data_IF_361255771149
#
_entry.id   IF_361255771149
#
_cell.length_a   1.000
_cell.length_b   1.000
_cell.length_c   1.000
_cell.angle_alpha   90.00
_cell.angle_beta   90.00
_cell.angle_gamma   90.00
#
_symmetry.space_group_name_H-M   'P 1'
#
loop_
_entity.id
_entity.type
_entity.pdbx_description
1 polymer ?
#
# COMPACT_ATOMS: atom_id res chain seq x y z
N UNK A 1 60.47 66.06 -21.32
CA UNK A 1 62.43 65.26 -21.93
C UNK A 1 62.27 64.12 -22.27
N UNK A 2 62.46 64.10 -23.42
CA UNK A 2 63.17 62.71 -23.98
C UNK A 2 61.85 61.43 -23.73
N UNK A 3 61.17 60.65 -24.86
CA UNK A 3 62.12 59.90 -26.18
C UNK A 3 62.65 58.19 -25.70
N UNK A 4 61.83 57.51 -26.18
CA UNK A 4 62.29 56.74 -27.23
C UNK A 4 62.48 55.10 -26.59
N UNK A 5 61.74 54.04 -26.90
CA UNK A 5 62.15 52.88 -28.10
C UNK A 5 62.43 51.67 -27.18
N UNK A 6 62.47 50.48 -27.40
CA UNK A 6 61.88 49.52 -28.41
C UNK A 6 61.50 48.58 -28.18
N UNK A 7 60.28 47.62 -28.24
CA UNK A 7 59.87 47.17 -29.10
C UNK A 7 60.53 45.46 -28.80
N UNK A 8 59.13 44.37 -28.66
CA UNK A 8 59.41 43.07 -29.14
C UNK A 8 59.63 41.61 -28.44
N UNK A 9 58.13 41.29 -28.31
CA UNK A 9 57.55 39.96 -28.32
C UNK A 9 56.23 39.88 -27.16
N UNK A 10 55.24 39.85 -27.47
CA UNK A 10 53.91 38.82 -28.50
C UNK A 10 53.58 37.39 -27.32
N UNK A 11 52.43 37.66 -27.14
CA UNK A 11 51.33 36.71 -26.94
C UNK A 11 51.19 35.97 -25.62
N UNK A 12 49.88 35.89 -25.03
CA UNK A 12 48.68 35.93 -25.47
C UNK A 12 48.22 36.44 -23.92
N UNK A 13 46.64 36.65 -23.77
CA UNK A 13 45.82 36.90 -22.92
C UNK A 13 44.90 37.58 -23.03
N UNK A 14 43.51 37.90 -23.77
CA UNK A 14 42.34 38.50 -23.82
C UNK A 14 41.32 37.99 -22.47
N UNK A 15 41.66 38.93 -21.82
CA UNK A 15 40.53 38.93 -20.52
C UNK A 15 39.30 39.23 -20.51
N UNK A 16 38.58 38.41 -20.92
CA UNK A 16 37.02 38.59 -21.24
C UNK A 16 36.41 38.70 -19.85
N UNK A 17 35.72 39.23 -19.13
CA UNK A 17 34.65 39.66 -18.32
C UNK A 17 33.70 38.43 -18.28
N UNK A 18 33.89 37.68 -17.44
CA UNK A 18 32.41 36.43 -17.18
C UNK A 18 31.43 37.14 -15.81
N UNK A 19 31.05 37.68 -16.26
CA UNK A 19 30.05 37.79 -15.36
C UNK A 19 29.56 36.52 -15.19
N UNK A 20 29.59 36.43 -13.39
CA UNK A 20 29.45 35.00 -12.96
C UNK A 20 27.99 35.00 -12.32
N UNK A 21 27.18 34.90 -13.34
CA UNK A 21 25.26 34.12 -12.95
C UNK A 21 25.35 32.84 -12.65
N UNK A 22 25.73 32.24 -11.16
CA UNK A 22 25.45 30.83 -10.93
C UNK A 22 23.97 30.96 -10.99
N UNK A 23 23.26 30.66 -12.32
CA UNK A 23 22.02 29.88 -12.30
C UNK A 23 21.90 28.48 -11.80
N UNK A 24 21.47 28.76 -11.03
CA UNK A 24 20.87 27.68 -10.28
C UNK A 24 19.99 27.13 -11.04
N UNK A 25 19.79 25.88 -11.88
CA UNK A 25 19.00 25.75 -12.94
C UNK A 25 18.48 24.48 -11.79
N UNK A 26 17.54 24.95 -10.94
CA UNK A 26 16.16 24.20 -10.69
C UNK A 26 15.76 23.30 -11.94
N UNK A 27 16.45 21.85 -12.30
CA UNK A 27 15.86 20.87 -12.37
C UNK A 27 14.51 20.57 -12.25
N UNK A 28 13.54 21.03 -12.52
CA UNK A 28 12.31 21.23 -12.45
C UNK A 28 12.20 19.57 -12.91
N UNK A 29 11.79 18.48 -11.81
CA UNK A 29 11.95 17.05 -11.57
C UNK A 29 10.17 17.12 -12.92
N UNK A 30 10.45 16.98 -13.96
CA UNK A 30 8.68 16.60 -14.63
C UNK A 30 8.88 14.97 -14.55
N UNK A 31 7.75 14.85 -13.85
CA UNK A 31 7.07 14.16 -13.14
C UNK A 31 5.82 13.28 -14.61
N UNK A 32 6.10 11.75 -14.93
CA UNK A 32 5.11 11.28 -15.76
C UNK A 32 3.98 11.61 -15.68
N UNK A 33 2.76 12.14 -16.85
CA UNK A 33 1.75 12.33 -16.43
C UNK A 33 1.07 11.40 -16.82
N UNK A 34 0.42 10.95 -16.11
CA UNK A 34 -1.00 10.11 -15.66
C UNK A 34 -2.44 10.58 -16.60
N UNK A 35 -2.84 10.26 -17.68
CA UNK A 35 -4.21 10.15 -18.30
C UNK A 35 -4.89 9.40 -17.88
N UNK A 36 -5.99 9.22 -17.71
CA UNK A 36 -7.03 8.37 -17.55
C UNK A 36 -8.47 8.85 -17.99
N UNK A 37 -8.95 8.03 -18.56
CA UNK A 37 -10.27 7.72 -20.21
C UNK A 37 -11.21 7.99 -19.47
N UNK A 38 -11.93 8.84 -17.95
CA UNK A 38 -13.03 8.54 -17.39
C UNK A 38 -14.12 9.63 -18.29
N UNK A 39 -15.48 9.34 -18.01
CA UNK A 39 -16.74 9.55 -19.17
C UNK A 39 -16.59 10.99 -20.17
N UNK A 40 -16.43 12.32 -18.72
CA UNK A 40 -16.10 13.50 -19.11
C UNK A 40 -14.63 13.90 -19.69
N UNK A 41 -13.13 13.42 -19.80
CA UNK A 41 -12.37 13.66 -20.26
C UNK A 41 -12.14 12.68 -21.63
N UNK A 42 -13.02 11.87 -21.62
CA UNK A 42 -13.17 10.83 -22.92
C UNK A 42 -13.31 11.46 -23.68
N UNK A 43 -14.53 12.11 -23.27
CA UNK A 43 -15.55 13.39 -24.87
C UNK A 43 -14.32 13.71 -25.56
N UNK A 44 -13.71 14.75 -25.14
CA UNK A 44 -12.69 15.43 -25.97
C UNK A 44 -11.81 14.83 -26.22
N UNK A 45 -10.69 13.59 -26.10
CA UNK A 45 -10.32 12.78 -26.67
C UNK A 45 -10.93 12.01 -27.92
N UNK A 46 -11.91 11.69 -27.66
CA UNK A 46 -13.10 10.60 -28.52
C UNK A 46 -13.26 12.16 -29.61
N UNK A 47 -13.53 13.54 -29.91
CA UNK A 47 -14.05 14.47 -30.35
C UNK A 47 -12.03 14.49 -31.74
N UNK A 48 -11.13 14.79 -30.78
CA UNK A 48 -9.76 15.06 -30.98
C UNK A 48 -9.50 13.34 -31.97
N UNK A 49 -9.69 12.19 -31.69
CA UNK A 49 -9.57 11.11 -32.70
C UNK A 49 -10.32 10.98 -33.71
N UNK A 50 -11.69 11.91 -33.27
CA UNK A 50 -12.73 11.78 -34.48
C UNK A 50 -12.34 12.95 -35.60
N UNK A 51 -11.70 14.02 -35.35
CA UNK A 51 -11.19 14.97 -36.35
C UNK A 51 -10.35 14.35 -37.38
N UNK A 52 -9.36 13.20 -36.97
CA UNK A 52 -8.39 12.76 -37.53
C UNK A 52 -9.12 11.32 -38.66
N UNK A 53 -8.83 11.84 -39.75
CA UNK A 53 -9.48 10.79 -40.68
C UNK A 53 -8.64 9.17 -40.46
N UNK A 54 -7.27 9.61 -40.22
CA UNK A 54 -6.81 8.20 -39.80
C UNK A 54 -6.82 7.41 -38.73
N UNK A 55 -7.44 6.25 -39.03
CA UNK A 55 -7.46 5.76 -37.13
C UNK A 55 -6.81 4.36 -36.82
N UNK A 56 -5.56 4.60 -37.57
CA UNK A 56 -4.49 3.82 -37.83
C UNK A 56 -3.80 3.70 -36.58
N UNK A 57 -3.09 2.31 -35.52
CA UNK A 57 -2.41 2.38 -34.25
C UNK A 57 -1.62 3.75 -34.35
N UNK A 58 -0.58 4.15 -35.19
CA UNK A 58 0.22 5.02 -34.72
C UNK A 58 -0.31 6.30 -34.84
N UNK A 59 -1.93 6.81 -35.94
CA UNK A 59 -2.44 7.53 -35.53
C UNK A 59 -2.99 7.92 -34.18
N UNK A 60 -3.63 7.04 -34.05
CA UNK A 60 -4.21 7.10 -32.45
C UNK A 60 -3.27 7.64 -31.30
N UNK A 61 -2.06 6.88 -31.14
CA UNK A 61 -0.72 7.06 -30.41
C UNK A 61 -0.44 8.61 -30.66
N UNK A 62 -0.30 9.30 -31.88
CA UNK A 62 0.23 10.52 -31.86
C UNK A 62 -1.10 11.43 -31.01
N UNK A 63 -2.40 10.89 -32.01
CA UNK A 63 -3.42 12.04 -31.37
C UNK A 63 -3.64 11.92 -29.76
N UNK A 64 -3.55 10.85 -29.14
CA UNK A 64 -3.42 11.18 -27.63
C UNK A 64 -2.55 11.63 -26.97
N UNK A 65 -1.00 11.96 -27.57
CA UNK A 65 0.33 12.58 -26.85
C UNK A 65 1.42 11.98 -26.94
N UNK A 66 1.33 10.43 -27.38
CA UNK A 66 2.38 9.84 -27.43
C UNK A 66 4.06 10.27 -28.29
N UNK A 67 4.76 9.93 -27.97
CA UNK A 67 6.12 10.50 -28.31
C UNK A 67 6.53 9.54 -28.84
N UNK A 68 7.71 9.71 -30.31
CA UNK A 68 8.37 8.41 -30.85
C UNK A 68 8.68 7.29 -30.12
N UNK A 69 9.41 8.00 -29.16
CA UNK A 69 9.78 6.17 -28.22
C UNK A 69 8.58 5.69 -27.30
N UNK A 70 7.39 6.13 -27.45
CA UNK A 70 6.05 5.56 -27.12
C UNK A 70 5.07 4.96 -27.81
N UNK A 71 5.16 3.74 -28.10
CA UNK A 71 4.35 3.15 -28.82
C UNK A 71 2.90 2.38 -28.13
N UNK A 72 1.69 2.27 -28.88
CA UNK A 72 0.60 1.45 -27.99
C UNK A 72 1.07 -0.13 -29.23
N UNK A 73 0.86 -1.03 -28.50
CA UNK A 73 0.99 -2.84 -29.00
C UNK A 73 -0.42 -3.36 -29.07
N UNK A 74 -1.21 -3.59 -30.13
CA UNK A 74 -2.31 -3.95 -30.34
C UNK A 74 -2.27 -5.64 -29.52
N UNK A 75 -3.19 -5.99 -28.56
CA UNK A 75 -3.44 -7.00 -27.30
C UNK A 75 -4.65 -7.71 -28.22
N UNK A 76 -5.22 -7.41 -28.60
CA UNK A 76 -6.92 -7.73 -29.33
C UNK A 76 -7.76 -7.52 -29.71
N UNK A 77 -8.34 -7.86 -30.62
CA UNK A 77 -9.66 -7.12 -31.28
C UNK A 77 -10.82 -7.52 -31.24
N UNK A 78 -12.07 -7.33 -30.84
CA UNK A 78 -13.62 -7.76 -30.99
C UNK A 78 -14.43 -7.00 -31.06
N UNK A 79 -15.56 -7.91 -31.82
CA UNK A 79 -16.59 -6.22 -32.71
C UNK A 79 -18.24 -7.36 -31.56
N UNK A 80 -18.73 -6.26 -31.01
CA UNK A 80 -20.01 -6.87 -30.13
C UNK A 80 -21.00 -6.44 -31.27
N UNK A 81 -22.32 -6.83 -30.64
CA UNK A 81 -23.49 -6.84 -30.85
C UNK A 81 -23.97 -5.45 -31.57
N UNK A 82 -23.39 -4.70 -30.95
CA UNK A 82 -23.96 -3.42 -31.51
C UNK A 82 -23.08 -2.79 -32.75
N UNK A 83 -22.48 -4.06 -33.36
CA UNK A 83 -20.98 -3.35 -34.22
C UNK A 83 -20.29 -2.50 -34.03
N UNK A 84 -19.89 -2.40 -32.66
CA UNK A 84 -18.79 -1.63 -32.03
C UNK A 84 -17.34 -2.56 -32.04
N UNK A 85 -16.20 -2.28 -33.08
CA UNK A 85 -15.21 -2.87 -32.73
C UNK A 85 -14.27 -2.24 -32.23
N UNK A 86 -13.96 -3.28 -30.47
CA UNK A 86 -12.84 -3.28 -29.79
C UNK A 86 -11.75 -3.20 -29.95
N UNK A 87 -10.52 -2.66 -29.83
CA UNK A 87 -9.00 -2.10 -29.59
C UNK A 87 -8.55 -2.27 -28.58
N UNK A 88 -7.91 -3.51 -28.11
CA UNK A 88 -7.02 -3.25 -26.50
C UNK A 88 -5.78 -2.95 -26.94
N UNK A 89 -4.90 -1.94 -26.86
CA UNK A 89 -3.69 -1.75 -26.96
C UNK A 89 -2.85 -1.83 -25.56
N UNK A 90 -1.93 -2.15 -25.32
CA UNK A 90 -1.26 -1.94 -24.55
C UNK A 90 -0.07 -1.54 -24.93
N UNK A 91 0.32 0.04 -23.69
CA UNK A 91 1.15 0.64 -23.95
C UNK A 91 2.91 0.45 -23.92
N UNK A 92 4.00 0.76 -24.26
CA UNK A 92 5.05 0.22 -24.16
C UNK A 92 5.96 1.68 -24.76
N UNK A 93 6.96 1.83 -23.99
CA UNK A 93 8.07 2.44 -24.48
C UNK A 93 9.58 2.11 -25.41
N UNK A 94 10.44 2.07 -25.90
CA UNK A 94 11.34 1.36 -26.66
C UNK A 94 10.81 -0.31 -26.74
N UNK A 95 9.43 -0.37 -26.95
CA UNK A 95 9.25 -1.98 -27.27
C UNK A 95 9.18 -2.66 -25.90
N UNK A 96 9.35 -1.79 -24.48
CA UNK A 96 9.09 -2.09 -23.61
C UNK A 96 7.23 -2.03 -22.53
N UNK A 97 6.79 -2.86 -21.92
CA UNK A 97 5.28 -2.41 -21.45
C UNK A 97 5.25 -2.18 -20.51
N UNK A 98 4.71 -0.67 -20.44
CA UNK A 98 4.67 -0.02 -19.50
C UNK A 98 3.09 -0.83 -18.41
N UNK A 99 3.75 -1.36 -17.38
CA UNK A 99 2.82 -2.35 -16.55
C UNK A 99 1.60 -1.73 -16.19
N UNK A 100 0.43 -2.22 -16.32
CA UNK A 100 -1.24 -1.61 -16.11
C UNK A 100 -1.42 -0.44 -17.08
N UNK A 101 -0.68 0.14 -17.80
CA UNK A 101 -1.22 1.04 -19.13
C UNK A 101 -2.09 0.63 -20.48
N UNK A 102 -3.28 0.36 -20.14
CA UNK A 102 -3.77 -0.36 -21.40
C UNK A 102 -4.50 0.84 -21.88
N UNK A 103 -4.83 0.83 -23.40
CA UNK A 103 -6.26 1.64 -23.38
C UNK A 103 -7.11 0.80 -24.60
N UNK A 104 -8.08 0.92 -24.39
CA UNK A 104 -9.67 0.37 -25.41
C UNK A 104 -9.80 1.50 -26.11
N UNK A 105 -9.94 1.20 -27.61
CA UNK A 105 -11.07 2.20 -28.53
C UNK A 105 -11.40 1.43 -29.11
N UNK A 106 -13.01 1.77 -29.25
CA UNK A 106 -14.44 1.16 -29.23
C UNK A 106 -14.86 2.18 -30.95
N UNK A 107 -14.66 1.84 -32.03
CA UNK A 107 -14.57 1.63 -33.86
C UNK A 107 -16.03 1.45 -33.71
N UNK A 108 -17.40 2.53 -34.30
CA UNK A 108 -18.37 2.33 -34.34
C UNK A 108 -18.66 2.17 -36.05
N UNK A 109 -20.08 1.73 -36.60
CA UNK A 109 -20.06 1.39 -38.43
C UNK A 109 -20.16 2.92 -38.82
N UNK A 110 -19.25 3.71 -38.97
CA UNK A 110 -18.96 4.81 -39.52
C UNK A 110 -17.29 5.46 -39.53
N UNK A 111 -16.95 4.24 -38.77
CA UNK A 111 -15.27 4.59 -38.61
C UNK A 111 -15.03 5.69 -37.38
N UNK A 112 -15.93 5.91 -37.20
CA UNK A 112 -16.26 6.92 -35.39
C UNK A 112 -15.37 6.46 -34.63
N UNK A 113 -14.65 7.07 -33.52
CA UNK A 113 -14.39 6.50 -32.41
C UNK A 113 -15.63 6.51 -31.36
N UNK A 114 -16.55 5.24 -30.81
CA UNK A 114 -17.39 5.76 -29.95
C UNK A 114 -17.16 5.72 -28.74
N UNK A 115 -15.96 5.08 -28.30
CA UNK A 115 -15.72 4.51 -26.86
C UNK A 115 -14.25 4.70 -27.00
N UNK A 116 -13.88 5.26 -25.86
CA UNK A 116 -12.03 5.40 -24.92
C UNK A 116 -12.09 5.36 -23.68
N UNK A 117 -11.43 4.13 -23.35
CA UNK A 117 -11.59 3.68 -21.99
C UNK A 117 -10.06 3.07 -21.44
N UNK A 118 -9.46 3.52 -20.40
CA UNK A 118 -8.65 2.89 -19.75
C UNK A 118 -7.59 3.95 -19.56
N UNK A 119 -5.89 3.91 -19.42
CA UNK A 119 -4.89 4.82 -19.01
C UNK A 119 -3.38 4.91 -19.74
N UNK A 120 -3.47 5.82 -20.47
CA UNK A 120 -1.41 6.11 -20.44
C UNK A 120 -1.24 6.91 -19.63
N UNK A 121 0.27 6.98 -20.01
CA UNK A 121 1.15 7.59 -19.16
C UNK A 121 1.70 8.73 -20.57
N UNK A 122 1.78 10.07 -20.35
CA UNK A 122 2.49 10.89 -21.25
C UNK A 122 3.66 11.00 -20.42
N UNK A 123 4.69 11.55 -21.38
CA UNK A 123 5.74 11.55 -21.22
C UNK A 123 6.74 10.52 -20.17
N UNK A 124 6.38 9.73 -20.73
CA UNK A 124 6.99 8.46 -19.59
C UNK A 124 8.52 8.37 -19.50
N UNK A 125 8.92 8.77 -18.44
CA UNK A 125 10.40 9.89 -18.82
C UNK A 125 11.53 9.53 -18.92
N UNK A 126 12.39 9.98 -19.16
CA UNK A 126 14.19 10.00 -19.27
C UNK A 126 14.26 9.44 -17.91
N UNK A 127 13.95 9.35 -16.71
CA UNK A 127 14.05 8.18 -15.83
C UNK A 127 14.82 7.09 -16.13
N UNK A 128 14.51 6.62 -17.05
CA UNK A 128 14.86 5.12 -17.69
C UNK A 128 16.10 5.97 -18.56
N UNK A 129 17.38 6.26 -17.75
CA UNK A 129 18.58 6.16 -18.02
C UNK A 129 19.33 5.17 -18.31
N UNK A 130 19.60 4.62 -19.65
CA UNK A 130 19.85 3.95 -20.31
C UNK A 130 19.03 2.00 -19.92
N UNK A 131 18.90 1.35 -21.04
CA UNK A 131 18.14 0.32 -20.81
C UNK A 131 19.55 -0.63 -20.96
N UNK A 132 19.37 -1.81 -20.40
CA UNK A 132 20.95 -2.35 -20.21
C UNK A 132 21.13 -2.72 -21.22
N UNK A 133 22.11 -3.45 -21.33
CA UNK A 133 22.26 -4.35 -22.74
C UNK A 133 22.12 -5.70 -22.99
N UNK A 134 22.05 -6.35 -21.47
CA UNK A 134 21.41 -7.46 -20.83
C UNK A 134 20.46 -7.62 -20.07
N UNK A 135 19.28 -8.15 -20.25
CA UNK A 135 17.98 -8.36 -19.27
C UNK A 135 18.05 -9.79 -18.99
N UNK A 136 17.84 -9.78 -17.44
CA UNK A 136 17.45 -11.28 -17.41
C UNK A 136 16.02 -11.85 -15.83
N UNK A 137 15.01 -11.62 -16.80
CA UNK A 137 14.16 -11.61 -15.74
C UNK A 137 13.92 -12.96 -15.46
N UNK A 138 14.36 -13.82 -16.04
CA UNK A 138 14.59 -15.43 -15.30
C UNK A 138 14.98 -15.77 -14.51
N UNK A 139 15.94 -14.94 -14.46
CA UNK A 139 16.97 -14.94 -13.08
C UNK A 139 16.29 -14.55 -12.00
N UNK A 140 15.72 -13.18 -11.87
CA UNK A 140 14.79 -12.64 -11.01
C UNK A 140 13.73 -13.47 -10.58
N UNK A 141 12.97 -14.55 -11.79
CA UNK A 141 12.16 -15.15 -11.09
C UNK A 141 12.75 -16.47 -9.95
N UNK A 142 14.08 -16.82 -10.51
CA UNK A 142 14.60 -17.94 -9.65
C UNK A 142 15.18 -17.06 -8.27
N UNK A 143 15.76 -16.20 -8.70
CA UNK A 143 15.78 -15.37 -6.95
C UNK A 143 14.66 -15.62 -6.15
N UNK A 144 13.24 -14.82 -7.07
CA UNK A 144 12.27 -15.21 -6.46
C UNK A 144 11.59 -16.35 -5.39
N UNK A 145 11.72 -17.86 -6.33
CA UNK A 145 11.52 -18.71 -5.96
C UNK A 145 12.47 -19.42 -4.65
N UNK A 146 13.58 -19.18 -4.92
CA UNK A 146 14.73 -19.21 -3.83
C UNK A 146 14.54 -18.08 -2.64
N UNK A 147 13.79 -16.93 -2.62
CA UNK A 147 13.36 -16.43 -1.59
C UNK A 147 11.87 -17.13 -0.82
N UNK A 148 11.07 -17.30 -1.53
CA UNK A 148 10.01 -18.03 -0.86
C UNK A 148 9.98 -19.32 -0.01
N UNK A 149 11.25 -20.01 -0.92
CA UNK A 149 11.61 -21.23 -0.35
C UNK A 149 12.02 -21.00 1.02
N UNK A 150 12.24 -19.91 1.52
CA UNK A 150 13.11 -19.36 2.86
C UNK A 150 11.92 -19.45 3.71
N UNK A 151 10.68 -19.44 3.51
CA UNK A 151 9.34 -18.74 4.13
C UNK A 151 8.99 -19.89 5.07
N UNK A 152 9.18 -20.92 4.71
CA UNK A 152 8.92 -22.26 5.30
C UNK A 152 10.12 -23.26 4.34
N UNK A 153 11.64 -23.49 5.22
CA UNK A 153 12.79 -24.41 4.68
C UNK A 153 12.29 -25.79 4.75
N UNK A 154 11.29 -26.28 5.34
CA UNK A 154 10.74 -27.93 5.51
C UNK A 154 9.35 -28.12 4.92
N UNK A 155 9.25 -27.22 4.23
CA UNK A 155 8.20 -27.45 2.91
C UNK A 155 8.41 -27.81 1.53
N UNK A 156 8.18 -28.64 0.87
CA UNK A 156 8.18 -28.89 -0.60
C UNK A 156 6.98 -28.44 -1.31
N UNK A 157 8.24 -27.16 -1.55
CA UNK A 157 7.12 -26.19 -2.61
C UNK A 157 7.24 -26.40 -3.84
N UNK A 158 5.91 -26.82 -4.26
CA UNK A 158 5.52 -26.82 -5.84
C UNK A 158 5.35 -25.26 -6.43
N UNK A 159 5.96 -25.32 -7.57
CA UNK A 159 6.12 -23.88 -8.33
C UNK A 159 5.19 -24.26 -9.93
N UNK A 160 4.36 -23.29 -10.31
CA UNK A 160 2.99 -23.36 -11.53
C UNK A 160 3.28 -22.09 -11.59
N UNK A 161 2.88 -21.95 -13.01
CA UNK A 161 2.06 -20.77 -13.86
C UNK A 161 3.18 -19.82 -13.78
N UNK A 162 4.45 -20.19 -14.12
CA UNK A 162 6.15 -19.28 -14.02
C UNK A 162 5.56 -18.54 -14.92
N UNK A 163 5.61 -16.82 -14.61
CA UNK A 163 4.92 -15.62 -16.03
C UNK A 163 6.75 -14.59 -15.42
N UNK A 164 7.15 -14.37 -16.42
CA UNK A 164 8.58 -13.40 -16.01
C UNK A 164 8.69 -12.46 -17.60
N UNK A 165 8.74 -10.85 -16.95
CA UNK A 165 9.36 -10.38 -18.12
C UNK A 165 9.54 -8.66 -17.79
N UNK A 166 10.16 -8.02 -18.55
CA UNK A 166 10.58 -6.72 -18.13
C UNK A 166 9.36 -5.98 -18.39
N UNK A 167 9.39 -5.01 -17.71
CA UNK A 167 8.19 -3.94 -17.80
C UNK A 167 8.71 -2.63 -17.13
N UNK A 168 7.89 -1.57 -17.35
CA UNK A 168 8.50 -0.16 -16.84
C UNK A 168 7.14 0.40 -15.88
N UNK A 169 7.56 0.16 -14.41
CA UNK A 169 6.73 0.42 -13.46
C UNK A 169 6.55 1.80 -12.95
N UNK A 170 5.43 2.40 -12.54
CA UNK A 170 5.59 3.90 -12.16
C UNK A 170 4.63 3.49 -11.12
N UNK A 171 5.44 4.12 -10.36
CA UNK A 171 5.31 4.21 -8.76
C UNK A 171 4.27 5.61 -8.05
N UNK A 172 3.72 5.19 -6.76
CA UNK A 172 2.68 6.09 -6.23
C UNK A 172 3.20 7.87 -6.61
N UNK A 173 5.01 8.13 -6.99
CA UNK A 173 5.20 9.43 -6.75
C UNK A 173 5.21 9.83 -8.64
N UNK A 174 4.82 8.46 -9.21
CA UNK A 174 4.61 9.10 -10.98
C UNK A 174 6.30 8.88 -11.48
N UNK A 175 7.02 8.46 -10.70
CA UNK A 175 8.64 8.07 -11.80
C UNK A 175 8.19 7.13 -11.99
N UNK A 176 8.72 6.55 -13.29
CA UNK A 176 9.61 5.54 -13.90
C UNK A 176 10.27 4.61 -13.55
N UNK A 177 9.95 3.25 -13.23
CA UNK A 177 11.18 2.24 -12.89
C UNK A 177 11.10 1.34 -13.90
N UNK A 178 12.50 0.77 -13.97
CA UNK A 178 12.73 -0.38 -15.29
C UNK A 178 12.51 -1.32 -14.14
N UNK A 179 12.30 -2.43 -14.15
CA UNK A 179 11.44 -3.27 -13.73
C UNK A 179 11.19 -4.90 -14.32
N UNK A 180 12.03 -5.98 -13.67
CA UNK A 180 11.42 -7.44 -13.66
C UNK A 180 10.04 -7.43 -13.22
N UNK A 181 9.47 -7.99 -13.90
CA UNK A 181 7.99 -8.63 -13.27
C UNK A 181 7.92 -9.91 -13.05
N UNK A 182 7.39 -10.39 -11.96
CA UNK A 182 8.02 -12.25 -12.14
C UNK A 182 6.54 -12.27 -11.51
N UNK A 183 5.74 -13.68 -11.34
CA UNK A 183 4.92 -14.26 -10.84
C UNK A 183 4.87 -15.65 -10.79
N UNK A 184 4.70 -16.34 -9.84
CA UNK A 184 4.59 -17.83 -10.30
C UNK A 184 3.39 -17.96 -8.87
N UNK A 185 2.74 -19.30 -8.89
CA UNK A 185 1.88 -19.89 -8.44
C UNK A 185 2.73 -21.02 -7.33
N UNK A 186 2.99 -21.30 -6.26
CA UNK A 186 3.46 -21.67 -5.30
C UNK A 186 2.33 -22.49 -4.26
N UNK A 187 2.44 -23.39 -4.12
CA UNK A 187 1.38 -24.74 -2.84
C UNK A 187 2.44 -25.94 -2.46
N UNK A 188 2.12 -26.14 -1.41
CA UNK A 188 2.96 -26.87 -0.53
C UNK A 188 1.40 -27.96 0.35
N UNK A 189 1.92 -29.09 0.54
CA UNK A 189 0.74 -29.88 1.28
C UNK A 189 0.22 -29.64 2.62
N UNK A 190 1.18 -28.79 3.03
CA UNK A 190 0.53 -28.08 4.42
C UNK A 190 0.58 -26.49 4.37
N UNK A 191 1.04 -25.93 3.69
CA UNK A 191 0.90 -24.41 3.39
C UNK A 191 -0.09 -24.11 3.15
N UNK A 192 -0.46 -22.62 2.82
CA UNK A 192 -1.40 -21.92 2.18
C UNK A 192 -0.81 -21.78 0.62
N UNK A 193 -1.90 -21.89 -0.46
CA UNK A 193 -1.01 -21.64 -1.91
C UNK A 193 -1.07 -20.00 -1.97
N UNK A 194 -0.14 -19.60 -2.79
CA UNK A 194 0.21 -18.15 -3.22
C UNK A 194 0.15 -18.06 -4.51
N UNK A 195 -0.23 -17.09 -5.30
CA UNK A 195 0.36 -16.56 -6.26
C UNK A 195 0.63 -15.08 -6.65
N UNK A 196 2.26 -14.81 -5.94
CA UNK A 196 2.53 -13.52 -6.00
C UNK A 196 3.40 -13.09 -7.54
N UNK A 197 3.18 -11.71 -7.21
CA UNK A 197 3.91 -10.61 -8.32
C UNK A 197 4.56 -9.99 -7.50
N UNK A 198 6.28 -9.61 -8.36
CA UNK A 198 6.81 -9.31 -7.66
C UNK A 198 7.17 -8.13 -8.76
N UNK A 199 7.64 -6.60 -8.48
CA UNK A 199 8.29 -5.71 -9.56
C UNK A 199 9.96 -5.55 -8.31
N UNK A 200 11.00 -6.02 -9.53
CA UNK A 200 12.09 -5.88 -9.21
C UNK A 200 12.60 -4.88 -9.80
N UNK A 201 13.47 -3.63 -9.37
CA UNK A 201 14.16 -2.91 -9.97
C UNK A 201 15.38 -3.30 -10.64
N UNK A 202 15.59 -3.17 -12.17
CA UNK A 202 16.53 -4.38 -12.64
C UNK A 202 18.18 -3.65 -12.68
N UNK A 203 18.20 -2.72 -11.92
CA UNK A 203 19.76 -2.18 -11.81
C UNK A 203 20.33 -2.34 -10.12
N UNK A 204 19.09 -2.35 -9.12
CA UNK A 204 19.39 -2.57 -7.94
C UNK A 204 19.04 -4.10 -7.43
N UNK A 205 18.27 -5.12 -8.65
CA UNK A 205 17.40 -6.05 -7.62
C UNK A 205 16.12 -6.26 -6.67
N UNK A 206 16.04 -5.14 -5.72
CA UNK A 206 15.20 -4.66 -4.85
C UNK A 206 13.74 -4.52 -5.60
N UNK A 207 13.37 -5.61 -4.73
CA UNK A 207 11.62 -5.65 -4.72
C UNK A 207 11.06 -3.96 -4.22
N UNK A 208 10.29 -3.36 -5.61
CA UNK A 208 10.12 -2.13 -5.61
C UNK A 208 8.47 -2.07 -5.08
N UNK A 209 7.71 -3.30 -5.12
CA UNK A 209 6.01 -3.68 -4.52
C UNK A 209 5.74 -5.38 -5.44
N UNK A 210 5.37 -5.62 -4.34
CA UNK A 210 4.69 -7.23 -4.45
C UNK A 210 3.26 -7.26 -4.03
N UNK A 211 2.47 -8.29 -4.58
CA UNK A 211 0.91 -8.91 -3.93
C UNK A 211 0.96 -10.56 -4.90
N UNK A 212 -0.05 -10.93 -3.72
CA UNK A 212 -0.59 -12.00 -3.92
C UNK A 212 -2.08 -12.11 -5.08
N UNK A 213 -1.89 -12.83 -6.09
CA UNK A 213 -2.42 -12.69 -7.16
C UNK A 213 -4.07 -14.06 -7.21
N UNK A 214 -3.59 -14.93 -5.73
CA UNK A 214 -5.09 -15.89 -5.31
C UNK A 214 -6.54 -14.39 -5.13
N UNK A 215 -7.02 -14.33 -5.99
CA UNK A 215 -8.25 -13.46 -5.82
C UNK A 215 -8.78 -13.81 -4.21
N UNK A 216 -8.58 -13.33 -3.10
CA UNK A 216 -9.38 -12.69 -2.52
C UNK A 216 -10.28 -11.84 -3.03
N UNK A 217 -11.49 -11.74 -2.83
CA UNK A 217 -12.54 -10.69 -3.50
C UNK A 217 -11.83 -9.49 -2.94
N UNK A 218 -12.15 -8.13 -3.14
CA UNK A 218 -12.30 -7.21 -2.55
C UNK A 218 -13.72 -6.61 -1.70
N UNK A 219 -13.61 -6.59 -0.45
CA UNK A 219 -15.32 -6.27 0.31
C UNK A 219 -14.90 -5.16 0.35
N UNK A 220 -15.92 -4.28 0.03
CA UNK A 220 -16.15 -2.40 0.50
C UNK A 220 -17.53 -2.44 1.21
N UNK A 221 -17.06 -1.24 1.91
CA UNK A 221 -18.14 -0.67 3.33
C UNK A 221 -17.78 0.24 3.29
N UNK A 222 -18.64 0.94 4.66
CA UNK A 222 -18.08 1.98 5.24
C UNK A 222 -17.04 2.03 6.41
N UNK A 223 -16.12 2.88 7.41
CA UNK A 223 -15.14 2.68 8.21
C UNK A 223 -15.00 3.76 9.00
N UNK A 224 -14.36 3.69 9.97
CA UNK A 224 -14.08 4.79 11.13
C UNK A 224 -15.50 5.42 12.15
N UNK A 225 -15.26 6.55 12.72
CA UNK A 225 -16.49 6.73 13.84
C UNK A 225 -16.50 8.21 13.68
N UNK A 226 -17.27 8.91 14.24
CA UNK A 226 -17.92 9.92 14.64
C UNK A 226 -16.48 11.37 15.21
N UNK A 227 -15.54 10.28 15.41
CA UNK A 227 -14.40 11.16 15.53
C UNK A 227 -13.50 11.03 14.54
N UNK A 228 -12.74 9.95 13.86
CA UNK A 228 -12.32 9.64 12.52
C UNK A 228 -13.16 10.54 11.28
N UNK A 229 -14.21 10.83 11.71
CA UNK A 229 -14.65 10.84 10.26
C UNK A 229 -15.28 9.48 9.91
N UNK A 230 -16.10 9.86 8.57
CA UNK A 230 -16.42 8.56 7.90
C UNK A 230 -15.38 8.57 6.46
N UNK A 231 -15.17 7.25 6.06
CA UNK A 231 -14.64 6.43 4.54
C UNK A 231 -15.22 5.18 4.60
N UNK A 232 -14.51 5.15 3.11
CA UNK A 232 -15.46 4.32 2.45
C UNK A 232 -14.51 3.11 1.89
N UNK A 233 -14.14 1.81 2.24
CA UNK A 233 -13.41 0.91 1.79
C UNK A 233 -13.71 0.95 -0.09
N UNK A 234 -12.79 0.67 -0.87
CA UNK A 234 -12.50 1.09 -2.11
C UNK A 234 -13.43 2.11 -3.12
N UNK A 235 -13.43 3.13 -1.98
CA UNK A 235 -13.60 4.38 -2.46
C UNK A 235 -11.89 5.63 -1.86
N UNK A 236 -11.81 5.83 -0.66
CA UNK A 236 -11.12 6.25 0.32
C UNK A 236 -10.20 5.61 0.22
N UNK A 237 -9.97 4.26 1.15
CA UNK A 237 -8.85 3.27 1.23
C UNK A 237 -9.28 2.13 -0.12
N UNK A 238 -8.35 1.04 0.33
CA UNK A 238 -8.32 -0.15 -0.50
C UNK A 238 -9.69 -1.18 0.04
N UNK A 239 -10.29 -1.83 -1.17
CA UNK A 239 -10.89 -2.69 -0.44
C UNK A 239 -10.55 -4.05 0.60
N UNK A 240 -10.91 -4.09 1.24
CA UNK A 240 -10.60 -5.30 2.41
C UNK A 240 -10.30 -6.32 2.22
N UNK A 241 -9.71 -7.61 2.40
CA UNK A 241 -9.73 -8.90 2.00
C UNK A 241 -10.56 -10.11 2.14
N UNK A 242 -11.23 -10.36 1.63
CA UNK A 242 -12.10 -11.82 1.60
C UNK A 242 -12.56 -12.47 0.52
N UNK A 243 -12.48 -13.72 1.55
CA UNK A 243 -12.88 -14.74 0.48
C UNK A 243 -14.39 -14.79 -0.06
N UNK A 244 -14.93 -15.44 -1.62
CA UNK A 244 -15.77 -14.97 -2.18
C UNK A 244 -16.29 -16.76 -2.98
N UNK A 245 -17.02 -17.01 -2.30
CA UNK A 245 -18.03 -18.51 -2.86
C UNK A 245 -19.27 -18.48 -2.81
N UNK A 246 -19.93 -18.26 -3.90
CA UNK A 246 -21.26 -17.92 -4.77
C UNK A 246 -21.84 -17.23 -4.23
N UNK A 247 -21.19 -15.17 -4.40
CA UNK A 247 -21.56 -14.55 -3.95
C UNK A 247 -21.93 -14.16 -2.45
N UNK A 248 -21.42 -15.02 -1.69
CA UNK A 248 -21.00 -14.73 -0.06
C UNK A 248 -19.46 -14.68 0.04
N UNK A 249 -19.69 -13.52 0.80
CA UNK A 249 -18.16 -12.83 0.69
C UNK A 249 -17.54 -13.20 2.53
N UNK A 250 -16.59 -13.71 2.91
CA UNK A 250 -16.09 -14.17 3.92
C UNK A 250 -14.90 -13.30 4.36
N UNK A 251 -15.24 -12.61 5.44
CA UNK A 251 -13.54 -12.10 6.13
C UNK A 251 -12.38 -13.29 6.43
N UNK A 252 -11.83 -13.73 5.46
CA UNK A 252 -11.22 -14.99 6.26
C UNK A 252 -10.22 -15.19 4.73
N UNK A 253 -9.10 -14.43 5.15
CA UNK A 253 -7.86 -14.38 4.01
C UNK A 253 -6.68 -15.23 4.85
N UNK A 254 -5.62 -15.58 3.79
CA UNK A 254 -5.06 -16.28 4.58
C UNK A 254 -3.85 -15.67 6.14
N UNK A 255 -3.67 -14.49 5.52
CA UNK A 255 -3.08 -13.47 6.92
C UNK A 255 -4.01 -13.43 8.04
N UNK A 256 -4.96 -12.67 7.47
CA UNK A 256 -6.08 -12.06 8.66
C UNK A 256 -7.38 -12.79 8.15
N UNK A 257 -8.28 -12.95 9.42
CA UNK A 257 -9.54 -13.23 9.83
C UNK A 257 -10.18 -12.62 10.86
N UNK A 258 -11.39 -12.14 10.61
CA UNK A 258 -12.18 -11.00 11.73
C UNK A 258 -13.58 -11.74 11.67
N UNK A 259 -14.35 -12.03 13.02
CA UNK A 259 -14.87 -12.52 13.67
C UNK A 259 -15.62 -11.46 13.90
N UNK A 260 -17.38 -12.00 14.26
CA UNK A 260 -18.09 -11.29 14.33
C UNK A 260 -18.42 -11.85 15.99
N UNK A 261 -18.60 -11.23 17.08
CA UNK A 261 -19.14 -12.23 18.24
C UNK A 261 -20.80 -11.90 18.81
N UNK A 262 -20.86 -10.95 17.62
CA UNK A 262 -22.37 -10.48 17.89
C UNK A 262 -23.05 -10.15 19.72
N UNK A 263 -21.80 -9.71 20.43
CA UNK A 263 -22.27 -9.14 21.42
C UNK A 263 -21.67 -10.45 22.55
N UNK A 264 -21.22 -11.67 22.00
CA UNK A 264 -21.47 -12.77 22.89
C UNK A 264 -19.55 -12.65 23.48
N UNK A 265 -19.10 -13.70 24.09
CA UNK A 265 -18.16 -13.90 24.67
C UNK A 265 -16.67 -14.69 23.87
N UNK A 266 -17.24 -15.36 22.87
CA UNK A 266 -16.59 -16.41 22.11
C UNK A 266 -17.08 -16.57 20.88
N UNK A 267 -16.22 -17.37 20.03
CA UNK A 267 -16.61 -17.34 18.69
C UNK A 267 -15.61 -17.72 17.49
N UNK A 268 -15.83 -18.83 16.65
CA UNK A 268 -14.45 -19.12 16.17
C UNK A 268 -15.04 -18.90 14.54
N UNK A 269 -15.77 -19.06 14.03
CA UNK A 269 -16.33 -18.60 12.80
C UNK A 269 -16.37 -17.36 11.83
N UNK A 270 -15.50 -17.17 11.28
CA UNK A 270 -14.74 -15.49 10.32
C UNK A 270 -16.64 -15.13 9.34
N UNK A 271 -16.41 -13.94 9.63
CA UNK A 271 -17.61 -13.47 9.07
C UNK A 271 -17.77 -13.21 7.84
N UNK A 272 -19.52 -13.56 7.53
CA UNK A 272 -19.53 -13.87 6.42
C UNK A 272 -20.83 -12.97 5.84
N UNK A 273 -21.37 -12.61 4.56
CA UNK A 273 -22.09 -11.17 4.16
C UNK A 273 -21.88 -11.44 2.65
N UNK A 274 -23.22 -10.93 2.21
CA UNK A 274 -23.72 -10.99 0.99
C UNK A 274 -22.68 -10.00 0.15
N UNK A 275 -21.60 -10.71 -0.80
CA UNK A 275 -20.58 -9.70 -1.56
C UNK A 275 -21.40 -8.56 -2.35
N UNK A 276 -19.99 -7.41 -2.56
CA UNK A 276 -18.91 -7.20 -2.04
C UNK A 276 -19.05 -5.78 -0.84
N UNK A 277 -20.26 -5.18 -0.74
CA UNK A 277 -20.64 -4.31 0.07
C UNK A 277 -21.18 -4.97 1.93
N UNK A 278 -20.04 -4.69 2.43
CA UNK A 278 -20.46 -4.76 4.31
C UNK A 278 -21.02 -3.65 4.99
N UNK A 279 -22.30 -3.65 5.56
CA UNK A 279 -22.35 -1.82 5.85
C UNK A 279 -23.13 -2.53 7.56
N UNK A 280 -22.34 -4.27 8.27
CA UNK A 280 -23.39 -4.72 9.02
C UNK A 280 -21.77 -4.18 10.33
N UNK A 281 -22.26 -3.52 11.63
CA UNK A 281 -23.32 -2.55 11.66
C UNK A 281 -22.48 -1.18 12.47
N UNK A 282 -23.33 -0.03 12.16
CA UNK A 282 -23.36 1.00 12.81
C UNK A 282 -23.69 1.09 14.04
N UNK A 283 -22.22 0.88 15.47
CA UNK A 283 -22.52 0.61 16.55
C UNK A 283 -21.96 2.00 17.50
N UNK A 284 -22.35 2.42 18.84
CA UNK A 284 -21.92 3.67 19.41
C UNK A 284 -20.95 4.52 18.43
N UNK A 285 -21.40 4.87 17.56
CA UNK A 285 -21.07 6.21 16.69
C UNK A 285 -19.76 5.71 15.82
N UNK A 286 -19.50 4.29 15.51
CA UNK A 286 -18.72 3.78 14.64
C UNK A 286 -19.55 3.29 13.32
N UNK A 287 -19.33 3.13 12.40
CA UNK A 287 -19.61 3.06 11.39
C UNK A 287 -19.76 1.68 10.90
N UNK A 288 -18.62 0.64 10.75
CA UNK A 288 -18.84 -0.33 10.78
C UNK A 288 -17.20 -1.00 11.30
N UNK A 289 -17.73 -1.67 12.87
CA UNK A 289 -16.16 -2.11 13.02
C UNK A 289 -15.41 -3.19 12.73
N UNK A 290 -16.25 -4.38 12.09
CA UNK A 290 -15.96 -5.46 11.22
C UNK A 290 -15.37 -5.45 10.07
N UNK A 291 -15.72 -3.80 9.39
CA UNK A 291 -14.52 -3.94 8.21
C UNK A 291 -13.41 -3.02 8.30
N UNK A 292 -13.32 -2.20 9.59
CA UNK A 292 -11.92 -1.33 9.98
C UNK A 292 -11.20 -2.48 10.26
N UNK A 293 -11.68 -3.63 11.53
CA UNK A 293 -11.15 -4.57 12.33
C UNK A 293 -10.35 -5.53 10.67
N UNK A 294 -10.56 -5.96 9.74
CA UNK A 294 -10.22 -7.06 8.59
C UNK A 294 -9.51 -5.99 7.60
N UNK A 295 -9.40 -5.23 7.34
CA UNK A 295 -8.62 -4.02 6.92
C UNK A 295 -7.49 -3.72 7.76
N UNK A 296 -8.05 -3.00 9.34
CA UNK A 296 -6.09 -2.84 10.29
C UNK A 296 -5.58 -4.18 10.33
N UNK A 297 -6.17 -5.23 10.35
CA UNK A 297 -5.30 -6.90 10.41
C UNK A 297 -4.70 -6.70 9.28
N UNK A 298 -5.42 -6.61 8.26
CA UNK A 298 -4.29 -6.36 6.64
C UNK A 298 -3.09 -5.53 6.79
N UNK A 299 -3.68 -4.35 7.20
CA UNK A 299 -2.29 -3.07 7.30
C UNK A 299 -1.41 -3.72 8.56
N UNK A 300 -1.71 -4.20 9.79
CA UNK A 300 -0.69 -4.71 10.86
C UNK A 300 0.32 -5.94 9.83
N UNK A 301 -0.59 -6.49 9.48
CA UNK A 301 0.12 -8.39 8.93
C UNK A 301 1.29 -7.81 7.57
N UNK A 302 0.64 -6.75 6.92
CA UNK A 302 1.24 -6.14 5.41
C UNK A 302 2.77 -5.54 5.78
N UNK A 303 2.58 -4.30 7.09
CA UNK A 303 3.61 -3.34 7.39
C UNK A 303 5.22 -4.77 8.43
N UNK A 304 4.56 -5.57 9.20
CA UNK A 304 5.65 -6.69 9.48
C UNK A 304 6.13 -7.31 8.55
N UNK A 305 5.02 -7.80 7.52
CA UNK A 305 5.59 -8.55 6.26
C UNK A 305 7.00 -7.48 5.69
N UNK A 306 6.40 -6.62 5.26
CA UNK A 306 7.00 -5.98 4.06
C UNK A 306 8.54 -5.14 4.43
N UNK A 307 8.19 -4.93 5.87
CA UNK A 307 9.45 -3.94 6.73
C UNK A 307 10.13 -4.68 7.24
N UNK A 308 9.85 -5.80 8.00
CA UNK A 308 10.59 -7.23 8.99
C UNK A 308 10.98 -8.16 8.07
N UNK A 309 10.22 -8.69 7.03
CA UNK A 309 9.92 -9.97 6.15
C UNK A 309 9.48 -11.21 7.40
N UNK A 310 8.40 -10.90 8.08
CA UNK A 310 8.41 -11.56 9.03
C UNK A 310 7.07 -11.21 9.55
N UNK A 311 5.69 -12.35 9.49
CA UNK A 311 4.25 -11.52 10.17
C UNK A 311 4.75 -11.34 11.76
N UNK A 312 3.43 -10.70 12.01
CA UNK A 312 3.31 -10.66 13.45
C UNK A 312 2.93 -11.62 14.32
N UNK A 313 2.36 -12.68 14.00
CA UNK A 313 2.25 -13.53 14.45
C UNK A 313 2.22 -15.27 13.95
N UNK A 314 3.16 -16.39 14.19
CA UNK A 314 3.63 -17.46 13.46
C UNK A 314 1.91 -18.30 12.73
N UNK A 315 0.93 -17.64 12.77
CA UNK A 315 -0.28 -18.55 12.58
C UNK A 315 -0.93 -17.14 11.67
N UNK A 316 -2.27 -17.74 11.24
CA UNK A 316 -3.00 -16.33 10.69
C UNK A 316 -3.94 -15.58 11.38
N UNK A 317 -3.79 -14.27 11.72
CA UNK A 317 -4.00 -13.55 12.28
C UNK A 317 -5.72 -13.42 12.44
N UNK A 318 -6.25 -13.44 13.96
CA UNK A 318 -7.91 -13.57 14.10
C UNK A 318 -8.27 -11.94 15.09
N UNK A 319 -9.09 -11.94 14.12
CA UNK A 319 -10.02 -10.23 15.01
C UNK A 319 -11.22 -10.58 15.36
N UNK A 320 -11.40 -10.92 16.80
CA UNK A 320 -12.90 -10.75 17.03
C UNK A 320 -13.31 -9.32 17.44
N UNK A 321 -14.47 -8.83 16.68
CA UNK A 321 -15.07 -7.95 17.23
C UNK A 321 -15.90 -7.70 18.36
N UNK A 322 -17.26 -7.24 18.50
CA UNK A 322 -18.51 -6.93 18.98
C UNK A 322 -18.42 -7.32 20.38
N UNK A 323 -17.43 -7.79 20.85
CA UNK A 323 -16.93 -8.83 22.38
C UNK A 323 -17.98 -8.02 23.39
N UNK A 324 -18.73 -9.29 23.99
CA UNK A 324 -19.84 -8.69 25.10
C UNK A 324 -20.70 -7.44 25.02
N UNK A 325 -21.66 -6.77 26.02
CA UNK A 325 -22.12 -5.54 25.65
C UNK A 325 -21.34 -4.07 26.40
N UNK A 326 -21.08 -3.59 26.20
CA UNK A 326 -21.17 -1.70 26.73
C UNK A 326 -19.52 -2.34 27.07
N UNK A 327 -18.51 -3.10 26.43
CA UNK A 327 -17.17 -3.00 27.03
C UNK A 327 -16.45 -2.79 26.46
N UNK A 328 -15.57 -1.49 27.69
CA UNK A 328 -14.84 -1.34 27.15
C UNK A 328 -13.39 -1.36 27.38
N UNK A 329 -12.57 -2.14 26.56
CA UNK A 329 -11.54 -2.84 26.16
C UNK A 329 -11.29 -3.25 25.15
N UNK A 330 -9.61 -3.90 24.63
CA UNK A 330 -8.99 -4.71 23.70
C UNK A 330 -8.00 -5.16 24.65
N UNK A 331 -7.66 -6.40 24.06
CA UNK A 331 -7.04 -7.37 24.84
C UNK A 331 -6.28 -8.69 23.48
N UNK A 332 -4.86 -8.93 23.71
CA UNK A 332 -4.66 -10.29 22.97
C UNK A 332 -4.46 -11.10 23.94
N UNK A 333 -5.50 -12.15 23.65
CA UNK A 333 -5.73 -13.50 24.62
C UNK A 333 -4.88 -14.49 24.18
N UNK A 334 -3.62 -14.12 23.81
CA UNK A 334 -2.60 -15.43 23.34
C UNK A 334 -2.89 -16.14 21.91
N UNK A 335 -3.83 -15.77 20.84
CA UNK A 335 -4.09 -16.27 20.15
C UNK A 335 -4.47 -15.44 19.00
N UNK A 336 -5.88 -14.28 19.47
CA UNK A 336 -6.48 -13.26 18.77
C UNK A 336 -6.10 -12.14 19.28
N UNK A 337 -6.75 -10.55 18.30
CA UNK A 337 -7.05 -10.18 19.02
C UNK A 337 -8.84 -10.02 19.44
N UNK A 338 -8.81 -9.32 20.64
CA UNK A 338 -10.25 -9.06 20.95
C UNK A 338 -11.11 -7.56 21.11
N UNK A 339 -11.45 -7.34 20.88
CA UNK A 339 -12.26 -5.52 21.38
C UNK A 339 -13.36 -5.46 21.45
N UNK A 340 -14.01 -4.87 22.18
CA UNK A 340 -15.08 -4.42 22.59
C UNK A 340 -15.61 -3.27 21.55
N UNK A 341 -17.57 -3.06 21.50
CA UNK A 341 -18.09 -1.97 21.10
C UNK A 341 -17.69 -0.51 21.77
N UNK A 342 -17.05 -0.40 23.18
CA UNK A 342 -16.85 0.67 23.82
C UNK A 342 -18.35 0.93 24.76
N UNK A 343 -18.09 2.06 25.30
CA UNK A 343 -19.53 2.35 26.14
C UNK A 343 -19.60 4.28 25.80
N UNK A 344 -18.94 4.87 27.20
CA UNK A 344 -19.25 6.37 27.66
C UNK A 344 -17.94 7.02 26.94
N UNK A 345 -16.60 6.23 27.18
CA UNK A 345 -15.62 6.63 27.17
C UNK A 345 -15.02 6.47 25.81
N UNK A 346 -15.62 5.26 25.44
CA UNK A 346 -14.59 4.67 24.06
C UNK A 346 -16.09 4.37 22.77
N UNK A 347 -15.54 5.18 21.28
CA UNK A 347 -16.04 3.83 20.45
C UNK A 347 -15.68 2.74 20.27
N UNK A 348 -16.28 1.94 19.45
CA UNK A 348 -15.67 0.80 19.44
C UNK A 348 -14.27 0.62 19.12
N UNK A 349 -13.51 -0.20 19.77
CA UNK A 349 -12.19 0.29 20.01
C UNK A 349 -11.02 -0.90 18.95
N UNK A 350 -11.85 -0.85 17.80
CA UNK A 350 -10.66 -1.43 16.98
C UNK A 350 -10.07 -0.43 15.83
N UNK A 351 -9.49 0.33 15.99
CA UNK A 351 -8.78 1.72 15.27
C UNK A 351 -7.83 0.52 15.37
N UNK A 352 -6.55 0.88 13.85
CA UNK A 352 -5.43 1.44 13.50
C UNK A 352 -4.18 0.53 14.40
N UNK A 353 -4.18 1.64 15.36
CA UNK A 353 -3.08 1.37 16.37
C UNK A 353 -3.43 0.84 17.57
N UNK A 354 -4.43 0.45 18.03
CA UNK A 354 -5.24 -0.51 18.82
C UNK A 354 -5.05 -1.89 18.34
N UNK A 355 -5.77 -2.13 17.19
CA UNK A 355 -5.24 -3.68 16.33
C UNK A 355 -4.03 -4.12 16.09
N UNK A 356 -2.85 -3.28 15.85
CA UNK A 356 -1.59 -3.31 15.87
C UNK A 356 -0.96 -3.86 17.30
N UNK A 357 -1.14 -2.53 18.30
CA UNK A 357 -0.60 -3.19 19.67
C UNK A 357 -0.79 -4.06 19.69
N UNK A 358 -2.71 -4.83 19.82
CA UNK A 358 -2.94 -6.20 20.70
C UNK A 358 -2.13 -7.35 19.73
N UNK A 359 -2.14 -6.78 18.15
CA UNK A 359 -1.00 -8.05 17.52
C UNK A 359 0.59 -7.70 17.86
N UNK A 360 0.55 -6.93 18.49
CA UNK A 360 2.09 -6.56 18.59
C UNK A 360 2.59 -7.31 19.74
N UNK A 361 1.57 -7.26 21.12
CA UNK A 361 1.75 -8.55 22.68
C UNK A 361 2.17 -10.05 21.86
N UNK A 362 0.84 -10.01 20.87
CA UNK A 362 1.45 -11.59 19.80
C UNK A 362 2.89 -11.75 19.47
N UNK A 363 3.05 -10.07 18.40
CA UNK A 363 4.55 -10.64 18.12
C UNK A 363 5.61 -10.49 19.30
N UNK A 364 5.61 -9.52 20.76
CA UNK A 364 6.59 -9.79 21.97
C UNK A 364 6.49 -11.30 22.17
N UNK A 365 5.37 -11.81 22.28
CA UNK A 365 5.07 -13.22 22.72
C UNK A 365 5.97 -14.03 21.92
N UNK A 366 5.76 -14.03 20.70
CA UNK A 366 6.58 -14.97 19.95
C UNK A 366 8.39 -14.76 19.61
N UNK A 367 8.95 -13.57 20.23
CA UNK A 367 10.05 -13.60 19.98
C UNK A 367 10.98 -13.29 21.42
N UNK A 368 10.86 -12.15 21.88
CA UNK A 368 11.23 -11.86 23.29
C UNK A 368 11.09 -12.36 24.86
N UNK A 369 9.83 -12.89 24.42
CA UNK A 369 8.40 -12.93 25.28
C UNK A 369 8.99 -12.07 26.50
N UNK A 370 9.00 -10.94 26.84
CA UNK A 370 8.87 -9.71 27.85
C UNK A 370 7.69 -10.36 28.83
N UNK A 371 8.04 -10.29 30.16
CA UNK A 371 6.81 -11.32 30.83
C UNK A 371 5.93 -9.73 31.07
N UNK A 372 4.52 -9.89 31.18
CA UNK A 372 3.85 -8.60 31.57
C UNK A 372 4.17 -8.72 32.92
N UNK A 373 5.14 -7.63 33.59
CA UNK A 373 4.80 -7.21 34.95
C UNK A 373 6.43 -6.63 34.77
N UNK A 374 6.23 -5.45 35.69
CA UNK A 374 7.16 -4.50 35.87
C UNK A 374 7.80 -4.10 34.89
N UNK A 375 9.40 -4.01 34.66
CA UNK A 375 9.68 -3.11 33.33
C UNK A 375 9.60 -3.75 32.09
N UNK A 376 9.85 -5.24 32.14
CA UNK A 376 9.81 -5.59 31.73
C UNK A 376 7.85 -5.78 30.36
N UNK A 377 7.30 -5.71 31.57
CA UNK A 377 5.87 -5.42 30.98
C UNK A 377 5.74 -3.99 30.67
N UNK A 378 6.25 -2.75 31.41
CA UNK A 378 6.74 -1.59 30.38
C UNK A 378 6.94 -1.51 29.18
N UNK A 379 8.04 -2.23 28.81
CA UNK A 379 8.71 -2.10 27.62
C UNK A 379 7.82 -3.32 26.66
N UNK A 380 6.91 -4.11 26.81
CA UNK A 380 6.02 -5.08 26.22
C UNK A 380 4.79 -4.05 25.79
N UNK A 381 4.71 -3.06 26.51
CA UNK A 381 3.44 -2.26 26.27
C UNK A 381 3.53 -1.18 25.72
N UNK A 382 4.95 -0.77 25.79
CA UNK A 382 5.32 0.60 25.23
C UNK A 382 5.73 0.22 23.53
N UNK A 383 6.53 -1.19 23.27
CA UNK A 383 6.61 -1.58 22.05
C UNK A 383 5.68 -2.23 21.40
N UNK A 384 4.03 -2.32 22.04
CA UNK A 384 2.94 -2.85 21.30
C UNK A 384 2.26 -1.10 20.95
N UNK A 385 2.65 -0.02 21.74
CA UNK A 385 2.69 1.31 21.69
C UNK A 385 2.94 1.88 20.20
N UNK A 386 4.53 1.63 20.18
CA UNK A 386 5.38 2.11 18.74
C UNK A 386 4.93 1.62 17.83
N UNK A 387 4.75 0.13 17.42
CA UNK A 387 3.85 -0.77 16.90
C UNK A 387 2.75 0.06 16.07
N UNK A 388 1.33 0.14 16.74
CA UNK A 388 0.27 1.17 16.85
C UNK A 388 0.81 2.62 15.50
N UNK A 389 2.04 3.43 16.17
CA UNK A 389 2.48 4.92 15.47
C UNK A 389 2.81 4.08 14.25
N UNK A 390 4.09 3.29 14.23
CA UNK A 390 4.65 2.77 12.74
C UNK A 390 3.49 1.97 11.88
N UNK A 391 2.10 0.89 12.30
CA UNK A 391 1.01 1.28 11.52
C UNK A 391 0.71 2.46 11.01
N UNK A 392 -0.15 3.19 11.75
CA UNK A 392 -0.36 4.37 10.93
C UNK A 392 0.89 5.10 10.09
N UNK A 393 1.54 5.16 10.59
CA UNK A 393 3.33 5.68 9.56
C UNK A 393 3.21 4.64 8.57
N UNK A 394 2.94 3.23 8.55
CA UNK A 394 2.84 2.33 7.03
C UNK A 394 1.70 2.18 6.54
N UNK A 395 0.68 3.02 6.85
CA UNK A 395 -0.65 3.30 6.08
C UNK A 395 -0.70 4.77 5.49
N UNK A 396 -0.54 5.82 6.56
CA UNK A 396 -0.61 6.99 6.34
C UNK A 396 0.19 8.04 5.90
N UNK A 397 1.42 7.47 5.96
CA UNK A 397 3.21 8.04 5.88
C UNK A 397 3.00 9.37 6.61
N UNK A 398 2.08 9.32 7.93
CA UNK A 398 2.35 9.72 9.26
C UNK A 398 2.25 8.96 10.22
N UNK A 399 1.98 9.44 11.62
CA UNK A 399 1.58 8.73 12.42
C UNK A 399 1.57 10.59 13.99
N UNK A 400 0.05 10.40 14.44
CA UNK A 400 -0.23 11.54 15.83
C UNK A 400 0.83 11.46 17.50
N UNK A 401 1.45 9.90 17.56
CA UNK A 401 2.46 9.76 18.58
C UNK A 401 1.21 9.60 20.02
N UNK A 402 -0.40 9.25 19.41
CA UNK A 402 -1.26 9.51 20.47
C UNK A 402 -2.22 8.50 20.25
N UNK A 403 -1.21 7.24 21.39
CA UNK A 403 -2.51 5.87 20.79
C UNK A 403 -4.11 6.24 22.19
N UNK A 404 -4.52 5.45 20.74
CA UNK A 404 -6.28 5.02 21.19
C UNK A 404 -6.49 6.59 20.75
N UNK A 405 -6.42 7.35 20.25
CA UNK A 405 -7.13 8.85 19.79
C UNK A 405 -8.27 8.44 19.08
N UNK A 406 -7.93 7.56 17.65
CA UNK A 406 -9.23 7.74 17.17
C UNK A 406 -10.53 6.81 17.81
N UNK A 407 -10.33 6.48 19.02
CA UNK A 407 -11.80 5.55 19.69
C UNK A 407 -11.74 6.30 20.81
N UNK A 408 -11.28 7.44 21.63
CA UNK A 408 -11.54 7.84 22.77
C UNK A 408 -12.04 9.22 22.39
N UNK A 409 -13.47 9.33 23.13
CA UNK A 409 -14.72 9.97 23.08
C UNK A 409 -14.60 11.38 23.29
N UNK A 410 -13.29 11.29 24.13
CA UNK A 410 -12.81 12.89 24.10
C UNK A 410 -12.31 13.38 22.41
N UNK A 411 -13.05 14.76 22.32
CA UNK A 411 -12.64 15.22 20.86
C UNK A 411 -11.10 15.91 20.95
N UNK A 412 -10.25 16.23 21.69
CA UNK A 412 -8.88 16.22 21.52
C UNK A 412 -8.21 15.31 22.55
N UNK A 413 -8.13 14.35 23.12
CA UNK A 413 -7.85 13.41 24.20
C UNK A 413 -7.46 12.19 23.35
N UNK A 414 -6.53 11.43 23.83
CA UNK A 414 -6.13 9.85 23.69
C UNK A 414 -5.93 9.28 24.65
N UNK A 415 -5.76 7.86 25.30
CA UNK A 415 -5.53 6.83 26.03
C UNK A 415 -4.10 7.33 26.36
N UNK A 416 -3.23 7.12 25.80
CA UNK A 416 -1.64 7.77 26.19
C UNK A 416 -1.12 8.74 25.02
N UNK A 417 -0.32 9.36 25.57
CA UNK A 417 0.86 10.49 24.61
C UNK A 417 1.85 10.19 24.80
N UNK A 418 2.90 9.62 23.17
CA UNK A 418 4.20 9.04 23.43
C UNK A 418 4.86 10.20 24.03
N UNK A 419 4.66 11.18 23.07
CA UNK A 419 5.65 12.80 23.22
C UNK A 419 5.75 13.37 24.15
N UNK A 420 4.63 12.93 25.29
CA UNK A 420 4.64 13.70 27.04
C UNK A 420 3.64 12.32 27.54
N UNK A 421 4.02 11.33 28.26
CA UNK A 421 3.05 10.36 28.81
C UNK A 421 2.40 11.02 30.15
N UNK A 422 3.06 11.68 30.82
CA UNK A 422 2.50 12.56 31.74
C UNK A 422 0.95 13.03 31.44
N UNK A 423 0.70 13.34 30.29
CA UNK A 423 -0.65 14.26 30.23
C UNK A 423 -1.48 13.10 29.84
N UNK A 424 -1.69 11.86 30.40
CA UNK A 424 -2.83 11.27 30.72
C UNK A 424 -2.96 11.25 32.26
N UNK A 425 -2.32 11.88 33.24
CA UNK A 425 -2.48 12.18 34.44
C UNK A 425 -2.14 11.10 35.16
N UNK A 426 -1.08 10.28 34.53
CA UNK A 426 -1.10 8.66 35.50
C UNK A 426 0.54 8.15 34.93
N UNK A 427 0.56 8.19 34.07
CA UNK A 427 2.18 7.59 33.14
C UNK A 427 3.25 8.35 33.34
N UNK A 428 4.39 7.84 33.41
CA UNK A 428 5.64 8.39 33.82
C UNK A 428 6.63 8.36 32.45
N UNK A 429 6.89 9.51 32.17
CA UNK A 429 8.35 9.58 31.39
C UNK A 429 9.67 9.62 31.87
N UNK A 430 10.32 9.25 32.82
CA UNK A 430 11.41 9.23 33.12
C UNK A 430 11.74 8.23 34.42
N UNK A 431 12.75 7.04 33.96
CA UNK A 431 13.10 5.66 34.81
C UNK A 431 13.03 6.33 36.57
N UNK A 432 13.59 7.12 37.15
CA UNK A 432 13.54 7.58 38.16
C UNK A 432 12.22 7.70 38.90
N UNK A 433 11.03 7.83 38.40
CA UNK A 433 9.76 7.93 38.24
C UNK A 433 9.23 6.36 38.96
N UNK A 434 9.76 5.49 38.17
CA UNK A 434 9.31 3.93 38.14
C UNK A 434 9.06 3.71 39.78
N UNK A 435 8.43 2.79 40.35
CA UNK A 435 8.20 1.84 41.19
C UNK A 435 7.62 0.93 41.21
N UNK A 436 8.11 -0.66 42.14
CA UNK A 436 7.83 -2.34 42.01
C UNK A 436 6.23 -1.60 42.24
N UNK A 437 5.66 -2.75 41.52
CA UNK A 437 4.48 -2.55 41.45
C UNK A 437 3.27 -1.93 40.96
N UNK A 438 3.94 -0.93 40.19
CA UNK A 438 3.52 0.11 39.09
C UNK A 438 2.86 -0.71 37.87
N UNK A 439 1.30 -0.33 37.31
CA UNK A 439 0.87 -0.46 36.35
C UNK A 439 1.74 -0.86 35.06
N UNK A 440 1.75 -1.98 34.26
CA UNK A 440 2.70 -1.59 33.07
C UNK A 440 2.35 -0.26 32.00
N UNK A 441 0.54 -0.22 31.84
CA UNK A 441 -0.07 0.34 30.89
C UNK A 441 1.05 2.27 31.25
N UNK A 442 0.83 2.45 32.51
CA UNK A 442 1.39 3.82 32.57
C UNK A 442 3.15 3.50 32.77
N UNK A 443 3.48 2.43 33.23
CA UNK A 443 5.40 2.38 33.03
C UNK A 443 6.17 2.42 31.54
N UNK A 444 4.86 2.20 30.62
CA UNK A 444 5.63 2.11 28.68
C UNK A 444 5.75 3.58 28.84
N UNK A 445 5.42 4.89 29.40
CA UNK A 445 5.65 6.30 29.22
C UNK A 445 6.88 6.46 29.12
N UNK A 446 7.88 5.46 29.93
CA UNK A 446 9.54 5.83 29.84
C UNK A 446 9.98 5.69 28.02
N UNK A 447 9.45 4.42 27.82
CA UNK A 447 10.12 4.29 26.46
C UNK A 447 9.25 4.47 25.60
N UNK A 448 8.28 5.03 25.37
CA UNK A 448 7.18 5.17 24.61
C UNK A 448 7.96 6.61 24.54
N UNK A 449 7.99 7.67 25.11
CA UNK A 449 8.78 9.03 25.36
C UNK A 449 10.22 8.89 24.53
N UNK A 450 10.40 7.57 25.00
CA UNK A 450 11.92 7.47 24.38
C UNK A 450 12.28 7.03 22.41
N UNK A 451 11.20 6.74 22.15
CA UNK A 451 11.05 6.66 20.56
C UNK A 451 10.32 7.81 20.14
#
# INVERSE_FOLDING_TARGET
MNKKRCLSRKISFIILLVFVLCSFMATSSWAAKKVEFYQAKANDYIKLLNKNKDKERSAIGKTLGLTQDEEFKLLGKRTDFNRVTHYRYQQSFKGIPVWGMQTNVGIGPGNNVVRLHGTIILDTPRDIAGIPASLDPHGALKRMKELHKKKDKGAQWHFRNEEYGTYIYIDKKGKAHLCYVVSFFADTEKGNPSQFIYFIDVKTGKVLHSFDMLNYAAGTGPGGNLKTGYYYYGIDYPGFCVTEAAGTCTMDCPDVRTIDLDHGTSGTTPYSYTCYENTHEEINGAYCPLNDAQFFGQVTYDMYNNWYGVPPVPFQLTIKCHYSINFEGAWWDGSSVVFGDGNTVFYPLGSLDVISHEASHGFTQNNSDLIYSGQSGGINDSFSDIAGEAAEYYLRDSCDYMCGYDIFKDPDGAIRYLYDPPLDGMSIDHVDDYYEGMDVHYSSGIFNKAF
#
